data_IF_889328450826
#
_entry.id   IF_889328450826
#
_cell.length_a   1.000
_cell.length_b   1.000
_cell.length_c   1.000
_cell.angle_alpha   90.00
_cell.angle_beta   90.00
_cell.angle_gamma   90.00
#
_symmetry.space_group_name_H-M   'P 1'
#
loop_
_entity.id
_entity.type
_entity.pdbx_description
1 polymer ?
#
# COMPACT_ATOMS: atom_id res chain seq x y z
N UNK A 1 7.89 16.88 6.73
CA UNK A 1 8.05 17.34 7.90
C UNK A 1 6.70 17.45 8.21
N UNK A 2 6.36 16.90 8.84
CA UNK A 2 5.10 16.78 9.67
C UNK A 2 4.73 18.03 10.81
N UNK A 3 3.61 18.77 10.65
CA UNK A 3 3.31 19.72 11.08
C UNK A 3 2.29 19.73 12.08
N UNK A 4 3.00 18.68 13.22
CA UNK A 4 2.46 18.63 14.29
C UNK A 4 3.50 18.90 15.45
N UNK A 5 2.89 18.58 16.71
CA UNK A 5 2.93 19.19 18.14
C UNK A 5 4.54 20.70 18.01
N UNK A 6 5.51 19.99 18.27
CA UNK A 6 6.80 21.40 18.36
C UNK A 6 6.97 21.82 16.94
N UNK A 7 6.32 21.28 15.95
CA UNK A 7 5.92 21.58 14.60
C UNK A 7 4.52 22.68 14.34
N UNK A 8 3.59 22.67 14.85
CA UNK A 8 2.56 22.79 14.80
C UNK A 8 2.00 24.36 13.87
N UNK A 9 2.83 25.52 14.63
CA UNK A 9 3.43 26.68 14.18
C UNK A 9 3.81 27.16 12.91
N UNK A 10 4.68 26.48 12.32
CA UNK A 10 5.53 26.60 11.16
C UNK A 10 4.34 26.89 9.95
N UNK A 11 4.82 27.44 9.31
CA UNK A 11 4.01 28.39 8.31
C UNK A 11 5.33 27.66 7.07
N UNK A 12 6.53 27.24 7.35
CA UNK A 12 7.22 26.64 6.38
C UNK A 12 8.01 25.41 6.54
N UNK A 13 8.35 24.52 5.13
CA UNK A 13 9.36 23.31 5.78
C UNK A 13 10.63 23.63 6.34
N UNK A 14 11.08 23.15 7.71
CA UNK A 14 12.04 23.28 8.16
C UNK A 14 13.19 22.85 7.05
N UNK A 15 13.30 21.82 6.45
CA UNK A 15 13.76 21.35 5.58
C UNK A 15 13.81 22.08 3.92
N UNK A 16 12.99 22.25 3.71
CA UNK A 16 12.91 22.69 2.34
C UNK A 16 12.98 24.03 2.23
N UNK A 17 12.37 25.11 3.04
CA UNK A 17 11.64 26.25 3.25
C UNK A 17 10.42 26.10 2.59
N UNK A 18 9.76 25.44 1.90
CA UNK A 18 8.21 25.44 1.13
C UNK A 18 7.08 25.95 2.06
N UNK A 19 6.37 26.61 1.68
CA UNK A 19 5.47 27.00 1.65
C UNK A 19 4.60 26.10 2.24
N UNK A 20 4.00 26.00 3.61
CA UNK A 20 2.73 25.37 3.93
C UNK A 20 1.36 25.29 3.34
N UNK A 21 1.31 26.45 3.13
CA UNK A 21 -0.38 26.90 2.60
C UNK A 21 -0.05 27.43 1.00
N UNK A 22 -1.17 27.29 0.41
CA UNK A 22 -1.44 28.00 -1.02
C UNK A 22 -1.72 29.13 -1.25
N UNK A 23 -1.33 30.15 -2.10
CA UNK A 23 -1.75 31.31 -2.18
C UNK A 23 -3.28 31.32 -1.74
N UNK A 24 -3.66 32.31 -1.45
CA UNK A 24 -4.75 33.11 -0.94
C UNK A 24 -5.58 33.75 -2.51
N UNK A 25 -6.24 33.50 -3.26
CA UNK A 25 -6.62 34.55 -3.99
C UNK A 25 -8.10 35.28 -3.77
N UNK A 26 -7.77 36.64 -2.22
CA UNK A 26 -8.78 36.95 -2.35
C UNK A 26 -8.58 38.30 -0.76
N UNK A 27 -8.84 38.95 -1.05
CA UNK A 27 -8.79 39.74 0.52
C UNK A 27 -9.47 39.44 1.35
N UNK A 28 -10.23 38.59 1.42
CA UNK A 28 -11.12 37.77 2.58
C UNK A 28 -9.98 37.60 3.87
N UNK A 29 -9.80 38.14 5.32
CA UNK A 29 -9.11 38.25 5.80
C UNK A 29 -9.60 36.69 6.88
N UNK A 30 -11.01 36.19 6.96
CA UNK A 30 -11.45 35.37 7.51
C UNK A 30 -11.62 33.97 6.88
N UNK A 31 -11.02 33.81 5.81
CA UNK A 31 -10.47 32.55 4.82
C UNK A 31 -9.58 31.68 5.32
N UNK A 32 -9.97 30.41 5.60
CA UNK A 32 -9.37 29.27 6.28
C UNK A 32 -8.43 28.81 5.17
N UNK A 33 -6.52 29.28 5.59
CA UNK A 33 -5.80 28.55 4.61
C UNK A 33 -6.24 27.39 4.22
N UNK A 34 -5.75 26.74 2.53
CA UNK A 34 -5.90 25.58 2.33
C UNK A 34 -4.04 25.19 2.58
N UNK A 35 -3.59 24.01 2.89
CA UNK A 35 -2.44 23.69 2.91
C UNK A 35 -2.11 23.06 1.88
N UNK A 36 -0.88 22.79 1.54
CA UNK A 36 -0.39 21.61 0.16
C UNK A 36 -0.40 20.29 1.02
N UNK A 37 -1.34 19.58 -0.35
CA UNK A 37 -0.88 18.01 -0.08
C UNK A 37 0.24 17.42 -0.05
N UNK A 38 0.82 16.73 0.92
CA UNK A 38 2.32 16.47 0.71
C UNK A 38 2.15 15.22 0.93
N UNK A 39 2.75 13.97 -0.80
CA UNK A 39 2.34 12.61 -0.51
C UNK A 39 3.18 12.24 0.46
N UNK A 40 3.41 11.51 1.23
CA UNK A 40 4.22 10.95 2.38
C UNK A 40 4.54 9.50 1.98
N UNK A 41 5.84 8.95 1.28
CA UNK A 41 6.41 7.98 1.22
C UNK A 41 6.17 7.08 2.36
N UNK A 42 6.17 6.02 2.91
CA UNK A 42 6.68 5.41 4.24
C UNK A 42 7.21 4.36 3.59
N UNK A 43 8.29 4.17 3.32
CA UNK A 43 9.43 2.71 3.27
C UNK A 43 9.12 1.63 3.61
N UNK A 44 8.51 0.53 2.54
CA UNK A 44 8.22 -0.40 2.60
C UNK A 44 8.95 -1.41 3.03
N UNK A 45 10.22 -1.32 3.47
CA UNK A 45 11.04 -2.52 3.80
C UNK A 45 10.99 -2.59 5.14
N UNK A 46 11.32 -1.43 5.74
CA UNK A 46 11.51 -0.91 7.34
C UNK A 46 9.84 -1.18 7.96
N UNK A 47 8.60 -0.99 7.36
CA UNK A 47 7.57 -1.61 7.75
C UNK A 47 7.39 -3.14 8.21
N UNK A 48 7.91 -3.92 6.53
CA UNK A 48 7.74 -5.52 6.84
C UNK A 48 8.78 -6.09 7.75
N UNK A 49 9.60 -5.33 7.91
CA UNK A 49 10.73 -5.78 9.25
C UNK A 49 10.26 -5.67 10.29
N UNK A 50 9.21 -4.37 10.55
CA UNK A 50 8.34 -4.28 12.21
C UNK A 50 7.28 -5.53 12.03
N UNK A 51 6.73 -5.71 11.15
CA UNK A 51 5.85 -6.71 11.09
C UNK A 51 6.15 -8.10 11.69
N UNK A 52 7.38 -8.31 11.49
CA UNK A 52 8.06 -9.63 11.90
C UNK A 52 8.90 -9.87 12.84
N UNK A 53 8.99 -8.73 13.21
CA UNK A 53 10.08 -8.36 14.14
C UNK A 53 9.22 -8.52 15.62
N UNK A 54 7.50 -7.89 15.19
CA UNK A 54 6.68 -7.62 16.91
C UNK A 54 5.72 -8.86 16.51
N UNK A 55 5.94 -9.54 18.18
CA UNK A 55 4.56 -10.73 18.49
C UNK A 55 3.59 -10.25 18.37
N UNK A 56 3.04 -9.03 18.26
CA UNK A 56 1.35 -8.77 17.89
C UNK A 56 0.98 -9.15 16.81
N UNK A 57 2.36 -9.28 15.42
CA UNK A 57 1.95 -9.14 14.15
C UNK A 57 2.18 -9.91 13.35
N UNK A 58 3.54 -11.07 13.77
CA UNK A 58 4.03 -11.71 13.59
C UNK A 58 3.17 -13.24 12.94
N UNK A 59 1.81 -13.65 13.89
CA UNK A 59 1.21 -14.70 13.59
C UNK A 59 0.48 -14.58 12.36
N UNK A 60 -0.04 -13.17 11.95
CA UNK A 60 -1.12 -12.41 11.27
C UNK A 60 -0.57 -12.66 9.77
N UNK A 61 0.92 -12.01 9.75
CA UNK A 61 2.15 -12.39 8.74
C UNK A 61 2.19 -13.37 8.05
N UNK A 62 2.13 -14.98 9.27
CA UNK A 62 2.29 -16.16 8.73
C UNK A 62 1.28 -17.18 8.22
N UNK A 63 -0.36 -16.42 8.93
CA UNK A 63 -1.54 -16.82 8.80
C UNK A 63 -1.74 -17.34 7.38
N UNK A 64 -1.90 -17.17 6.04
CA UNK A 64 -1.96 -17.14 5.27
C UNK A 64 -1.50 -18.94 4.75
N UNK A 65 -0.25 -18.90 5.43
CA UNK A 65 0.39 -20.16 4.88
C UNK A 65 -0.28 -21.24 6.07
N UNK A 66 -0.56 -21.27 7.41
CA UNK A 66 -0.57 -21.92 8.70
C UNK A 66 -2.57 -22.29 8.91
N UNK A 67 -2.96 -21.28 8.38
CA UNK A 67 -4.52 -21.29 8.33
C UNK A 67 -5.21 -22.44 7.88
N UNK A 68 -6.10 -23.17 8.18
CA UNK A 68 -7.04 -24.35 7.26
C UNK A 68 -8.06 -23.58 6.40
N UNK A 69 -8.02 -23.94 5.33
CA UNK A 69 -9.31 -24.04 4.47
C UNK A 69 -10.48 -24.74 4.26
N UNK A 70 -11.56 -24.22 4.93
CA UNK A 70 -12.66 -25.42 4.82
C UNK A 70 -13.10 -25.01 3.72
N UNK A 71 -13.55 -26.35 2.74
CA UNK A 71 -13.93 -26.68 1.65
C UNK A 71 -14.98 -25.58 1.03
N UNK A 72 -16.11 -24.71 1.82
CA UNK A 72 -17.04 -23.91 1.42
C UNK A 72 -16.77 -22.99 1.78
N UNK A 73 -15.60 -22.43 2.39
CA UNK A 73 -16.08 -20.60 2.86
C UNK A 73 -14.27 -20.18 2.54
N UNK A 74 -14.16 -18.83 1.86
CA UNK A 74 -13.21 -18.21 2.20
C UNK A 74 -12.42 -17.67 3.16
N UNK A 75 -11.59 -18.05 3.86
CA UNK A 75 -11.54 -17.86 5.01
C UNK A 75 -10.32 -16.21 5.19
N UNK A 76 -9.87 -16.68 3.99
CA UNK A 76 -7.91 -15.76 3.82
C UNK A 76 -8.17 -15.14 2.35
N UNK A 77 -7.61 -14.73 2.03
CA UNK A 77 -7.09 -13.87 0.50
C UNK A 77 -6.39 -14.96 -0.25
N UNK A 78 -5.77 -16.13 0.53
CA UNK A 78 -4.89 -16.96 0.29
C UNK A 78 -5.36 -17.97 -0.36
N UNK A 79 -6.85 -17.98 -0.21
CA UNK A 79 -7.87 -18.94 -1.06
C UNK A 79 -8.19 -18.83 -2.72
N UNK A 80 -8.33 -17.72 -2.89
CA UNK A 80 -8.41 -17.60 -3.93
C UNK A 80 -7.58 -17.77 -4.78
N UNK A 81 -8.01 -18.43 -6.16
CA UNK A 81 -7.31 -18.76 -7.31
C UNK A 81 -6.47 -17.87 -7.85
N UNK A 82 -6.62 -16.60 -7.49
CA UNK A 82 -5.07 -15.86 -8.07
C UNK A 82 -4.48 -16.07 -7.15
N UNK A 83 -4.10 -15.97 -5.97
CA UNK A 83 -2.72 -16.31 -5.21
C UNK A 83 -2.42 -17.89 -5.18
N UNK A 84 -3.45 -18.72 -5.20
CA UNK A 84 -2.93 -20.37 -5.61
C UNK A 84 -2.35 -20.26 -7.13
N UNK A 85 -3.03 -20.08 -8.08
CA UNK A 85 -1.81 -19.49 -9.45
C UNK A 85 -0.84 -18.50 -9.44
N UNK A 86 -0.86 -17.79 -8.70
CA UNK A 86 0.52 -17.05 -8.46
C UNK A 86 1.70 -18.12 -8.13
N UNK A 87 1.14 -18.84 -6.84
CA UNK A 87 1.83 -19.70 -5.99
C UNK A 87 2.77 -20.62 -7.04
N UNK A 88 2.09 -21.23 -7.62
CA UNK A 88 2.30 -22.31 -9.34
C UNK A 88 2.87 -21.76 -9.64
N UNK A 89 2.93 -20.25 -10.13
CA UNK A 89 4.07 -19.50 -11.03
C UNK A 89 5.38 -19.44 -10.43
N UNK A 90 5.42 -18.76 -9.34
CA UNK A 90 6.48 -18.79 -8.59
C UNK A 90 6.87 -19.34 -7.14
N UNK A 91 7.17 -20.73 -7.92
CA UNK A 91 7.10 -21.99 -6.03
C UNK A 91 8.34 -21.61 -5.19
N UNK A 92 9.45 -21.52 -6.19
CA UNK A 92 10.32 -20.12 -5.10
C UNK A 92 10.45 -19.32 -4.11
N UNK A 93 9.06 -18.84 -4.22
CA UNK A 93 8.24 -17.60 -3.72
C UNK A 93 7.25 -18.06 -3.10
N UNK A 94 6.70 -18.88 -3.25
CA UNK A 94 5.95 -20.03 -2.28
C UNK A 94 6.10 -21.17 -1.63
N UNK A 95 7.80 -21.26 -1.72
CA UNK A 95 8.06 -21.92 -0.08
C UNK A 95 8.12 -21.65 0.83
N UNK A 96 8.73 -20.28 0.84
CA UNK A 96 9.09 -19.25 1.72
C UNK A 96 7.85 -19.23 2.14
N UNK A 97 6.93 -19.02 3.39
CA UNK A 97 5.59 -18.89 3.82
C UNK A 97 5.65 -17.73 4.60
N UNK A 98 7.35 -17.16 4.88
CA UNK A 98 7.33 -15.23 5.32
C UNK A 98 7.72 -14.78 4.30
N UNK A 99 7.54 -14.87 3.00
CA UNK A 99 6.82 -14.27 2.03
C UNK A 99 5.54 -13.60 1.57
N UNK A 100 5.79 -11.94 1.16
CA UNK A 100 4.84 -11.58 1.67
C UNK A 100 3.87 -11.55 -0.15
N UNK A 101 2.87 -11.15 -0.12
CA UNK A 101 2.07 -10.88 -1.09
C UNK A 101 1.14 -9.37 -1.21
N UNK A 102 1.58 -8.49 -1.81
CA UNK A 102 0.75 -7.11 -1.36
C UNK A 102 -0.16 -6.60 -2.46
N UNK A 103 -1.58 -5.85 -2.27
CA UNK A 103 -2.14 -5.30 -2.99
C UNK A 103 -1.79 -4.15 -2.43
N UNK A 104 -1.69 -3.17 -3.51
CA UNK A 104 -1.46 -1.56 -3.38
C UNK A 104 -2.99 -0.94 -4.03
N UNK A 105 -3.33 -0.23 -3.06
CA UNK A 105 -4.43 0.48 -3.43
C UNK A 105 -3.69 2.13 -3.55
N UNK A 106 -3.70 2.39 -5.34
CA UNK A 106 -3.20 3.69 -5.76
C UNK A 106 -4.33 5.06 -5.96
N UNK A 107 -4.44 5.68 -5.87
CA UNK A 107 -5.23 6.82 -5.83
C UNK A 107 -5.15 7.51 -7.05
N UNK A 108 -5.21 8.70 -7.86
CA UNK A 108 -5.08 9.46 -8.66
C UNK A 108 -3.53 9.64 -8.84
N UNK A 109 -2.51 9.21 -7.82
CA UNK A 109 -1.56 9.58 -7.73
C UNK A 109 -0.69 8.39 -8.79
N UNK A 110 0.75 8.92 -9.06
CA UNK A 110 1.26 7.91 -10.14
C UNK A 110 2.07 7.19 -9.04
N UNK A 111 2.75 6.02 -8.81
CA UNK A 111 3.96 5.32 -8.33
C UNK A 111 5.10 6.06 -9.16
N UNK A 112 5.42 6.47 -7.68
CA UNK A 112 6.87 7.31 -7.70
C UNK A 112 8.45 5.87 -7.50
N UNK A 113 9.31 7.08 -8.28
CA UNK A 113 10.31 6.37 -8.40
C UNK A 113 11.15 5.06 -7.08
N UNK A 114 11.23 6.01 -6.01
CA UNK A 114 11.76 5.13 -4.76
C UNK A 114 10.59 3.94 -4.81
N UNK A 115 9.33 3.85 -4.55
CA UNK A 115 8.69 3.41 -4.48
C UNK A 115 8.91 1.67 -5.75
N UNK A 116 9.01 1.87 -6.35
CA UNK A 116 9.38 0.88 -7.15
C UNK A 116 10.39 0.40 -7.35
N UNK A 117 11.40 1.10 -6.79
CA UNK A 117 12.92 0.18 -6.45
C UNK A 117 12.70 -0.13 -5.22
N UNK A 118 12.08 -0.19 -4.09
CA UNK A 118 12.03 -0.91 -3.21
C UNK A 118 11.30 -1.94 -3.73
N UNK A 119 10.34 -2.08 -4.24
CA UNK A 119 9.25 -3.04 -4.70
C UNK A 119 9.86 -4.15 -5.46
N UNK A 120 11.25 -3.88 -6.43
CA UNK A 120 12.04 -4.61 -7.26
C UNK A 120 12.93 -5.12 -6.84
N UNK A 121 13.18 -4.11 -5.63
CA UNK A 121 14.29 -5.20 -4.82
C UNK A 121 13.76 -5.95 -3.60
N UNK A 122 12.59 -5.76 -3.05
CA UNK A 122 12.06 -6.42 -2.56
C UNK A 122 11.86 -8.40 -3.42
N UNK A 123 11.27 -8.12 -4.70
CA UNK A 123 10.58 -8.82 -5.34
C UNK A 123 11.97 -9.96 -6.02
N UNK A 124 13.25 -9.08 -6.46
CA UNK A 124 14.81 -9.45 -7.05
C UNK A 124 15.35 -10.44 -5.57
N UNK A 125 15.95 -9.59 -5.07
CA UNK A 125 17.43 -9.52 -3.92
C UNK A 125 16.23 -10.25 -2.95
N UNK A 126 15.77 -9.37 -2.05
CA UNK A 126 14.87 -9.47 -0.63
C UNK A 126 15.83 -9.25 0.39
N UNK A 127 15.28 -9.00 1.43
CA UNK A 127 15.54 -8.37 2.38
C UNK A 127 16.05 -8.88 4.11
N UNK A 128 17.20 -9.36 4.78
CA UNK A 128 17.19 -9.94 6.01
C UNK A 128 16.02 -9.11 6.93
N UNK A 129 15.77 -10.28 7.58
CA UNK A 129 14.10 -9.94 8.69
C UNK A 129 14.47 -10.74 9.97
N UNK A 130 14.56 -9.91 10.58
CA UNK A 130 14.15 -11.28 12.32
C UNK A 130 12.56 -11.05 12.39
N UNK A 131 12.35 -12.76 12.37
CA UNK A 131 11.05 -13.25 13.07
C UNK A 131 11.02 -13.73 14.11
N UNK A 132 9.87 -12.72 15.13
CA UNK A 132 9.79 -12.70 16.38
C UNK A 132 9.01 -14.03 16.78
N UNK A 133 8.37 -14.96 15.90
CA UNK A 133 7.99 -16.52 15.93
C UNK A 133 8.74 -17.44 16.35
N UNK A 134 9.56 -17.44 15.15
CA UNK A 134 10.46 -18.59 15.19
C UNK A 134 12.00 -18.15 15.65
N UNK A 135 11.95 -16.70 16.21
CA UNK A 135 13.28 -16.53 16.85
C UNK A 135 14.54 -16.54 15.79
N UNK A 136 14.38 -16.22 14.78
CA UNK A 136 15.47 -16.67 13.52
C UNK A 136 15.42 -15.43 12.40
N UNK A 137 16.34 -15.44 11.67
CA UNK A 137 16.19 -14.45 10.54
C UNK A 137 16.44 -15.29 9.03
N UNK A 138 15.56 -14.72 8.63
CA UNK A 138 15.16 -15.06 6.79
C UNK A 138 15.04 -14.02 6.02
N UNK A 139 15.64 -14.16 4.78
CA UNK A 139 15.21 -13.52 3.82
C UNK A 139 13.62 -13.01 3.06
N UNK A 140 13.51 -11.57 3.43
CA UNK A 140 11.65 -11.55 3.36
C UNK A 140 11.57 -11.12 1.64
N UNK A 141 10.79 -11.82 0.99
CA UNK A 141 10.27 -11.33 -0.71
C UNK A 141 8.86 -10.69 -0.19
N UNK A 142 9.08 -10.10 -1.30
CA UNK A 142 7.39 -9.28 -1.53
C UNK A 142 6.83 -9.05 -2.86
N UNK A 143 5.72 -9.27 -3.13
CA UNK A 143 5.16 -9.81 -4.40
C UNK A 143 4.36 -8.55 -4.65
N UNK A 144 4.12 -7.83 -5.57
CA UNK A 144 3.03 -6.65 -5.93
C UNK A 144 2.18 -7.98 -7.13
N UNK A 145 0.82 -8.08 -6.13
CA UNK A 145 -0.48 -8.67 -7.06
C UNK A 145 -1.09 -7.81 -7.55
N UNK A 146 -1.92 -7.42 -7.18
CA UNK A 146 -2.59 -6.57 -7.80
C UNK A 146 -2.45 -4.52 -7.07
N UNK A 147 -3.06 -3.58 -7.95
CA UNK A 147 -3.22 -2.41 -8.06
C UNK A 147 -4.46 -1.87 -8.36
N UNK A 148 -4.75 -1.92 -7.05
CA UNK A 148 -6.35 -1.18 -7.31
C UNK A 148 -6.71 0.41 -7.05
N UNK A 149 -6.98 0.43 -8.33
CA UNK A 149 -7.19 2.06 -8.80
C UNK A 149 -8.06 2.55 -8.27
N UNK A 150 -8.60 3.24 -6.58
CA UNK A 150 -9.39 3.87 -6.30
C UNK A 150 -9.72 5.43 -7.11
N UNK A 151 -10.33 4.88 -8.74
CA UNK A 151 -10.80 6.13 -9.24
C UNK A 151 -11.97 6.59 -8.25
N UNK A 152 -12.60 7.75 -7.64
CA UNK A 152 -13.62 7.82 -7.50
C UNK A 152 -14.61 7.87 -8.91
N UNK A 153 -15.63 7.16 -8.87
CA UNK A 153 -16.48 7.68 -10.20
C UNK A 153 -15.98 8.94 -10.59
N UNK A 154 -16.14 8.49 -11.55
CA UNK A 154 -16.01 10.67 -12.69
C UNK A 154 -17.52 10.66 -12.63
N UNK A 155 -18.54 11.00 -11.66
CA UNK A 155 -19.73 11.29 -11.46
C UNK A 155 -19.59 13.05 -10.73
N UNK A 156 -19.77 13.76 -11.59
CA UNK A 156 -21.02 15.22 -11.12
C UNK A 156 -20.38 16.63 -11.26
N UNK A 157 -19.49 16.54 -12.17
CA UNK A 157 -19.41 18.14 -12.88
C UNK A 157 -18.91 18.17 -14.55
N UNK A 158 -20.06 18.06 -14.97
CA UNK A 158 -20.29 18.55 -16.08
C UNK A 158 -22.03 18.06 -16.51
N UNK A 159 -22.99 19.10 -16.67
CA UNK A 159 -24.79 18.48 -17.00
C UNK A 159 -24.83 17.50 -17.77
N UNK A 160 -25.54 16.38 -17.58
CA UNK A 160 -26.00 15.64 -18.81
C UNK A 160 -26.42 14.06 -18.19
N UNK A 161 -28.29 14.20 -18.03
CA UNK A 161 -28.52 12.94 -17.53
C UNK A 161 -28.19 11.57 -18.03
N UNK A 162 -27.86 10.17 -17.59
CA UNK A 162 -27.21 8.78 -17.40
C UNK A 162 -28.39 8.11 -18.84
N UNK A 163 -28.49 7.44 -19.80
CA UNK A 163 -28.72 6.29 -19.46
C UNK A 163 -27.91 4.80 -19.56
N UNK A 164 -27.97 3.72 -18.85
CA UNK A 164 -27.47 2.26 -19.93
C UNK A 164 -26.03 1.81 -18.61
N UNK A 165 -26.72 0.89 -17.62
CA UNK A 165 -25.76 -0.02 -17.20
C UNK A 165 -25.53 -1.35 -18.29
N UNK A 166 -24.34 -1.41 -18.66
CA UNK A 166 -23.65 -2.67 -19.58
C UNK A 166 -22.88 -3.16 -18.98
N UNK A 167 -22.74 -4.43 -18.11
CA UNK A 167 -22.14 -5.10 -17.89
C UNK A 167 -21.54 -6.14 -19.14
N UNK A 168 -20.19 -5.87 -19.32
CA UNK A 168 -19.62 -7.09 -20.15
C UNK A 168 -18.17 -7.75 -19.93
N UNK A 169 -18.46 -8.71 -19.12
CA UNK A 169 -17.52 -9.39 -19.10
C UNK A 169 -17.27 -10.27 -20.30
N UNK A 170 -16.48 -10.84 -21.21
CA UNK A 170 -15.95 -12.18 -21.49
C UNK A 170 -14.59 -11.85 -22.62
N UNK A 171 -14.06 -12.60 -22.39
CA UNK A 171 -12.71 -13.10 -22.58
C UNK A 171 -12.46 -13.26 -24.24
N UNK A 172 -11.78 -12.39 -24.99
CA UNK A 172 -10.89 -13.36 -26.11
C UNK A 172 -9.38 -12.71 -26.05
#
# INVERSE_FOLDING_TARGET
MLYWKDNVDLEYCKFYGDARYKPSRGRDPHRKKSPYVILRYLPLTPCLQRLYSSRKTVDHMTWHATHQTEERSICHQSDAKAWKHFNLLYLDFAEEQHNVRMGLCINDFALHEPLIEELLQLWHVGVRTYDHATDNTFIIRAALMWIVNNLPAMGWRLGGVPPGYGISGLYR
#
